data_IF_097583160420
#
_entry.id   IF_097583160420
#
_cell.length_a   1.000
_cell.length_b   1.000
_cell.length_c   1.000
_cell.angle_alpha   90.00
_cell.angle_beta   90.00
_cell.angle_gamma   90.00
#
_symmetry.space_group_name_H-M   'P 1'
#
loop_
_entity.id
_entity.type
_entity.pdbx_description
1 polymer ?
#
# COMPACT_ATOMS: atom_id res chain seq x y z
N UNK A 1 16.80 -22.39 -21.44
CA UNK A 1 15.69 -21.24 -21.31
C UNK A 1 14.33 -21.77 -20.42
N UNK A 2 14.20 -21.20 -19.36
CA UNK A 2 13.33 -21.55 -18.47
C UNK A 2 11.46 -21.04 -19.10
N UNK A 3 10.48 -21.48 -19.06
CA UNK A 3 9.52 -21.29 -20.36
C UNK A 3 8.90 -19.80 -19.24
N UNK A 4 8.35 -19.04 -20.20
CA UNK A 4 7.78 -17.76 -19.44
C UNK A 4 6.45 -18.59 -19.35
N UNK A 5 6.08 -18.14 -17.73
CA UNK A 5 4.58 -18.60 -17.44
C UNK A 5 3.36 -18.26 -18.44
N UNK A 6 2.18 -18.86 -19.10
CA UNK A 6 0.91 -17.90 -19.68
C UNK A 6 0.65 -16.95 -18.80
N UNK A 7 0.25 -16.25 -19.56
CA UNK A 7 -0.38 -15.03 -19.53
C UNK A 7 -1.41 -15.21 -18.05
N UNK A 8 -2.37 -16.44 -17.82
CA UNK A 8 -3.26 -16.87 -16.84
C UNK A 8 -2.47 -17.66 -15.86
N UNK A 9 -1.70 -17.69 -15.82
CA UNK A 9 -0.42 -18.59 -14.85
C UNK A 9 -0.46 -17.14 -13.94
N UNK A 10 0.24 -16.23 -14.64
CA UNK A 10 0.97 -14.93 -14.10
C UNK A 10 -0.39 -14.26 -13.74
N UNK A 11 -1.57 -13.88 -13.75
CA UNK A 11 -2.69 -13.17 -13.47
C UNK A 11 -3.39 -14.01 -12.27
N UNK A 12 -3.39 -15.58 -12.14
CA UNK A 12 -3.52 -16.38 -11.22
C UNK A 12 -2.77 -15.87 -10.18
N UNK A 13 -1.71 -15.67 -10.18
CA UNK A 13 -0.54 -15.58 -9.37
C UNK A 13 -0.92 -14.31 -8.61
N UNK A 14 -0.88 -13.04 -9.35
CA UNK A 14 -0.93 -11.30 -8.67
C UNK A 14 -2.17 -11.64 -8.21
N UNK A 15 -3.45 -12.13 -8.27
CA UNK A 15 -4.42 -12.21 -7.96
C UNK A 15 -4.23 -12.49 -6.40
N UNK A 16 -3.62 -13.78 -6.13
CA UNK A 16 -3.30 -14.29 -5.17
C UNK A 16 -2.65 -13.70 -3.80
N UNK A 17 -1.48 -12.95 -4.60
CA UNK A 17 -0.78 -11.70 -4.18
C UNK A 17 -1.73 -10.80 -3.36
N UNK A 18 -2.48 -10.09 -4.19
CA UNK A 18 -3.59 -9.14 -3.60
C UNK A 18 -4.67 -9.74 -2.56
N UNK A 19 -5.36 -10.58 -3.31
CA UNK A 19 -5.67 -11.58 -1.74
C UNK A 19 -5.29 -12.13 -0.67
N UNK A 20 -4.10 -12.03 -0.70
CA UNK A 20 -3.35 -12.37 0.95
C UNK A 20 -2.73 -10.99 1.28
N UNK A 21 -2.75 -10.02 0.99
CA UNK A 21 -2.53 -8.47 0.70
C UNK A 21 -3.55 -8.02 1.43
N UNK A 22 -4.59 -8.00 1.06
CA UNK A 22 -6.00 -7.80 1.75
C UNK A 22 -6.31 -8.44 3.02
N UNK A 23 -5.80 -9.95 3.20
CA UNK A 23 -6.46 -10.43 4.47
C UNK A 23 -5.53 -10.47 5.25
N UNK A 24 -3.93 -9.98 5.23
CA UNK A 24 -2.97 -9.27 6.13
C UNK A 24 -3.40 -7.86 6.52
N UNK A 25 -4.07 -7.34 5.89
CA UNK A 25 -4.51 -6.22 6.63
C UNK A 25 -5.70 -6.03 7.14
N UNK A 26 -6.77 -6.88 6.68
CA UNK A 26 -7.73 -6.94 7.70
C UNK A 26 -7.25 -7.20 9.09
N UNK A 27 -6.52 -8.43 9.02
CA UNK A 27 -5.80 -8.87 10.87
C UNK A 27 -4.66 -7.83 11.49
N UNK A 28 -4.52 -6.59 10.54
CA UNK A 28 -3.73 -5.29 10.88
C UNK A 28 -4.27 -4.68 12.27
N UNK A 29 -3.12 -4.68 13.11
CA UNK A 29 -3.64 -3.67 14.35
C UNK A 29 -2.93 -2.47 13.95
N UNK A 30 -2.21 -1.95 13.22
CA UNK A 30 -1.54 -0.95 12.67
C UNK A 30 -0.97 -0.72 11.12
N UNK A 31 -1.66 0.15 10.18
CA UNK A 31 -0.85 -0.18 8.86
C UNK A 31 -0.12 1.58 8.84
N UNK A 32 1.16 1.49 8.53
CA UNK A 32 1.63 2.48 8.52
C UNK A 32 2.50 2.60 6.22
N UNK A 33 2.33 3.71 5.34
CA UNK A 33 2.28 3.76 4.87
C UNK A 33 3.47 4.84 4.62
N UNK A 34 4.91 3.79 4.16
CA UNK A 34 6.33 4.60 3.50
C UNK A 34 6.34 4.87 2.49
N UNK A 35 6.69 5.96 1.99
CA UNK A 35 6.89 6.72 0.54
C UNK A 35 7.71 7.96 0.74
N UNK A 36 8.67 7.90 -0.33
CA UNK A 36 8.99 9.71 -0.29
C UNK A 36 8.88 9.93 -1.87
N UNK A 37 9.19 11.74 -1.68
CA UNK A 37 8.57 12.28 -3.36
C UNK A 37 7.55 12.37 -3.33
N UNK A 38 7.18 12.17 -5.28
CA UNK A 38 6.36 11.68 -5.81
C UNK A 38 4.95 10.78 -5.34
N UNK A 39 5.72 9.61 -4.76
CA UNK A 39 5.09 9.07 -3.98
C UNK A 39 4.15 9.12 -2.60
N UNK A 40 4.61 10.24 -2.00
CA UNK A 40 4.02 10.59 -0.63
C UNK A 40 2.85 10.79 -1.12
N UNK A 41 1.99 11.41 -1.52
CA UNK A 41 0.53 11.47 -1.82
C UNK A 41 -0.61 10.42 -1.92
N UNK A 42 0.45 9.14 -2.83
CA UNK A 42 -0.29 7.90 -2.51
C UNK A 42 -0.52 7.39 -1.26
N UNK A 43 0.77 7.48 -0.73
CA UNK A 43 0.93 7.28 0.88
C UNK A 43 -0.07 7.84 2.01
N UNK A 44 -0.20 9.40 1.34
CA UNK A 44 -1.36 10.23 2.23
C UNK A 44 -2.82 10.00 2.13
N UNK A 45 -2.75 9.40 0.65
CA UNK A 45 -3.89 8.88 0.24
C UNK A 45 -4.65 7.59 1.24
N UNK A 46 -4.08 6.95 1.24
CA UNK A 46 -3.98 5.24 1.95
C UNK A 46 -3.95 5.33 3.13
N UNK A 47 -3.43 6.40 3.76
CA UNK A 47 -2.84 6.58 5.43
C UNK A 47 -4.59 7.20 5.57
N UNK A 48 -5.21 7.92 4.79
CA UNK A 48 -6.74 8.84 4.91
C UNK A 48 -8.06 7.70 4.89
N UNK A 49 -7.58 6.52 3.83
CA UNK A 49 -8.88 5.65 3.56
C UNK A 49 -8.63 4.30 4.59
N UNK A 50 -7.49 4.48 5.02
CA UNK A 50 -7.40 3.27 6.27
C UNK A 50 -7.94 4.11 7.48
N UNK A 51 -7.46 5.16 7.84
CA UNK A 51 -8.25 5.82 8.73
C UNK A 51 -9.47 5.68 8.92
N UNK A 52 -10.37 5.97 8.01
CA UNK A 52 -11.59 6.14 7.77
C UNK A 52 -12.65 4.10 7.90
N UNK A 53 -11.72 3.61 7.41
CA UNK A 53 -12.22 1.95 7.90
C UNK A 53 -11.55 1.64 10.02
N UNK A 54 -11.61 2.89 10.35
CA UNK A 54 -11.31 2.59 11.68
C UNK A 54 -9.71 1.74 12.31
N UNK A 55 -8.80 1.67 11.17
CA UNK A 55 -7.63 0.91 11.50
C UNK A 55 -6.66 2.13 11.56
N UNK A 56 -6.02 1.95 13.03
CA UNK A 56 -4.40 3.09 13.24
C UNK A 56 -3.72 2.82 12.01
N UNK A 57 -4.04 3.96 11.45
CA UNK A 57 -2.60 4.54 10.22
C UNK A 57 -2.06 5.64 10.43
N UNK A 58 -1.03 5.98 9.88
CA UNK A 58 0.30 6.94 9.98
C UNK A 58 0.64 6.96 7.74
N UNK A 59 0.99 8.00 7.44
CA UNK A 59 2.12 7.92 6.66
C UNK A 59 3.41 8.59 6.79
N UNK A 60 4.56 7.98 6.51
CA UNK A 60 5.73 8.16 7.03
C UNK A 60 6.61 8.84 5.71
N UNK A 61 7.01 10.00 5.50
CA UNK A 61 7.92 10.49 4.07
C UNK A 61 9.32 11.27 4.71
N UNK A 62 9.62 11.03 5.71
CA UNK A 62 11.12 11.16 6.37
C UNK A 62 11.99 10.05 6.73
N UNK A 63 13.07 10.18 5.94
CA UNK A 63 13.68 8.90 5.80
C UNK A 63 14.13 8.53 7.81
N UNK A 64 14.19 9.55 8.55
CA UNK A 64 14.69 9.39 9.45
C UNK A 64 13.75 8.73 10.58
N UNK A 65 12.15 9.37 10.34
CA UNK A 65 10.94 8.73 11.18
C UNK A 65 10.83 7.55 10.52
N UNK A 66 10.93 7.38 9.26
CA UNK A 66 10.83 5.51 8.38
C UNK A 66 11.47 4.72 9.42
N UNK A 67 13.21 5.35 9.55
CA UNK A 67 13.40 4.19 10.37
C UNK A 67 13.44 4.01 12.24
N UNK A 68 13.24 4.98 12.32
CA UNK A 68 12.82 4.91 13.80
C UNK A 68 11.55 4.20 13.84
N UNK A 69 10.25 4.35 13.38
CA UNK A 69 9.29 3.78 13.21
C UNK A 69 9.56 2.38 12.87
N UNK A 70 9.83 1.63 11.63
CA UNK A 70 10.51 0.41 11.04
C UNK A 70 11.45 -0.67 12.28
N UNK A 71 11.78 0.04 13.77
CA UNK A 71 12.50 -0.30 15.00
C UNK A 71 11.35 -0.76 15.83
N UNK A 72 10.50 0.07 15.85
CA UNK A 72 9.46 0.40 16.51
C UNK A 72 8.21 -0.37 16.17
N UNK A 73 7.87 -1.30 14.87
CA UNK A 73 6.84 -1.98 14.69
C UNK A 73 6.93 -3.34 15.31
N UNK A 74 5.72 -3.59 15.63
CA UNK A 74 5.51 -5.23 16.16
C UNK A 74 4.83 -6.36 14.68
N UNK A 75 4.80 -7.61 15.67
CA UNK A 75 4.46 -8.15 14.40
C UNK A 75 2.94 -8.34 13.89
N UNK A 76 2.86 -7.94 14.62
CA UNK A 76 0.73 -7.58 13.71
C UNK A 76 0.31 -6.35 13.41
N UNK A 77 1.42 -5.24 12.73
CA UNK A 77 1.32 -4.08 12.13
C UNK A 77 2.03 -4.74 10.93
N UNK A 78 1.53 -3.69 9.58
CA UNK A 78 1.51 -4.28 8.16
C UNK A 78 2.09 -2.50 7.87
N UNK A 79 3.53 -2.70 7.01
CA UNK A 79 3.65 -1.81 6.21
C UNK A 79 3.73 -1.53 4.81
N UNK A 80 2.79 -0.72 4.08
CA UNK A 80 2.60 -0.49 2.84
C UNK A 80 3.89 0.23 2.13
N UNK A 81 4.90 0.37 1.08
CA UNK A 81 5.78 0.59 0.86
C UNK A 81 4.85 0.81 -0.54
N UNK A 82 5.56 2.12 -0.94
CA UNK A 82 5.46 2.67 -2.30
C UNK A 82 6.48 3.46 -3.01
N UNK A 83 6.85 2.88 -4.16
CA UNK A 83 8.31 3.71 -5.27
C UNK A 83 7.31 3.69 -6.03
N UNK A 84 7.22 4.41 -7.25
CA UNK A 84 7.73 5.29 -8.45
C UNK A 84 9.00 3.74 -9.19
N UNK A 85 10.16 4.17 -8.72
CA UNK A 85 11.58 3.15 -9.51
C UNK A 85 11.52 2.46 -8.34
N UNK A 86 10.94 1.96 -7.28
CA UNK A 86 11.58 0.67 -6.44
C UNK A 86 13.29 0.54 -6.57
N UNK A 87 13.35 1.36 -6.57
CA UNK A 87 15.21 1.30 -6.12
C UNK A 87 15.69 2.54 -4.93
N UNK A 88 14.53 3.52 -4.58
CA UNK A 88 15.15 3.97 -3.10
C UNK A 88 15.58 3.24 -1.82
N UNK A 89 16.68 3.64 -2.06
CA UNK A 89 17.51 2.69 -0.82
C UNK A 89 17.56 3.14 0.39
N UNK A 90 16.93 4.46 0.73
CA UNK A 90 16.15 4.47 1.91
C UNK A 90 14.95 3.72 2.65
N UNK A 91 14.44 3.35 1.46
CA UNK A 91 12.80 2.98 1.56
C UNK A 91 13.30 1.50 1.67
N UNK A 92 13.98 0.92 1.12
CA UNK A 92 14.48 -0.71 0.85
C UNK A 92 15.34 -0.60 1.98
N UNK A 93 16.07 -0.09 2.67
CA UNK A 93 16.51 -0.34 3.95
C UNK A 93 15.39 0.31 4.93
N UNK A 94 14.61 0.82 5.40
CA UNK A 94 13.38 0.89 6.07
C UNK A 94 12.56 -0.76 6.25
N UNK A 95 12.34 -0.83 4.77
CA UNK A 95 11.47 -2.39 4.59
C UNK A 95 12.39 -3.60 5.34
N UNK A 96 13.72 -3.35 5.00
CA UNK A 96 14.48 -4.86 5.52
C UNK A 96 14.56 -4.47 6.53
N UNK A 97 14.62 -3.96 8.03
CA UNK A 97 14.17 -3.26 9.26
C UNK A 97 13.00 -4.07 9.50
N UNK A 98 11.96 -3.26 9.19
CA UNK A 98 10.47 -4.14 9.33
C UNK A 98 10.55 -5.21 9.07
N UNK A 99 10.72 -5.84 7.98
CA UNK A 99 10.76 -7.77 7.90
C UNK A 99 11.44 -8.40 8.74
N UNK A 100 12.95 -7.57 8.96
CA UNK A 100 13.52 -8.74 10.29
C UNK A 100 13.09 -8.58 11.77
N UNK A 101 12.22 -7.46 11.94
CA UNK A 101 11.38 -7.63 13.36
C UNK A 101 10.17 -8.29 13.02
N UNK A 102 9.87 -9.18 11.88
CA UNK A 102 8.84 -10.25 11.36
C UNK A 102 7.03 -9.64 10.86
N UNK A 103 7.65 -8.01 10.92
CA UNK A 103 5.83 -7.38 10.06
C UNK A 103 6.24 -7.55 8.44
N UNK A 104 4.51 -7.41 8.31
CA UNK A 104 4.66 -7.72 6.33
C UNK A 104 4.46 -6.37 5.75
N UNK A 105 5.38 -6.91 4.55
CA UNK A 105 5.69 -5.79 3.44
C UNK A 105 4.54 -5.83 2.61
N UNK A 106 3.29 -5.03 2.51
CA UNK A 106 2.79 -4.73 1.08
C UNK A 106 3.63 -3.57 0.12
N UNK A 107 4.11 -4.18 -0.92
CA UNK A 107 4.64 -3.00 -2.01
C UNK A 107 3.92 -3.16 -2.91
N UNK A 108 3.87 -1.59 -3.37
CA UNK A 108 3.16 -1.33 -4.57
C UNK A 108 4.83 -0.57 -5.70
N UNK A 109 5.15 -0.94 -6.41
CA UNK A 109 6.17 -0.19 -7.17
C UNK A 109 6.19 -1.18 -8.89
N UNK A 110 7.08 -0.76 -9.58
CA UNK A 110 6.85 -1.39 -10.84
C UNK A 110 7.98 -2.84 -10.49
N UNK A 111 7.88 -3.87 -11.21
CA UNK A 111 8.44 -5.60 -11.51
C UNK A 111 9.54 -5.62 -11.56
N UNK A 112 10.70 -6.38 -11.32
CA UNK A 112 11.95 -6.66 -10.98
C UNK A 112 12.90 -5.98 -10.62
N UNK A 113 12.48 -4.83 -9.42
CA UNK A 113 13.07 -3.98 -8.78
C UNK A 113 13.37 -4.65 -7.35
N UNK A 114 14.61 -4.19 -6.81
CA UNK A 114 14.75 -4.14 -6.02
C UNK A 114 14.25 -4.45 -4.73
N UNK A 115 12.97 -2.83 -4.34
CA UNK A 115 11.97 -3.37 -3.53
C UNK A 115 11.05 -4.27 -3.68
N UNK A 116 10.47 -5.09 -4.78
CA UNK A 116 9.86 -5.83 -5.07
C UNK A 116 10.49 -7.31 -4.33
N UNK A 117 12.05 -7.41 -4.65
CA UNK A 117 12.63 -8.70 -4.23
C UNK A 117 12.57 -8.75 -2.73
N UNK A 118 12.25 -7.23 -1.87
CA UNK A 118 12.48 -7.21 -0.50
C UNK A 118 11.24 -7.43 0.32
N UNK A 119 10.09 -7.10 -0.65
CA UNK A 119 8.61 -6.80 0.03
C UNK A 119 7.99 -8.64 0.41
N UNK A 120 6.91 -8.87 1.14
CA UNK A 120 5.97 -10.04 1.15
C UNK A 120 5.19 -10.10 0.01
N UNK A 121 4.47 -9.13 -0.02
CA UNK A 121 3.25 -9.11 -0.90
C UNK A 121 3.59 -7.95 -2.44
N UNK A 122 4.54 -8.20 -3.12
CA UNK A 122 4.75 -7.17 -3.74
C UNK A 122 3.73 -7.05 -5.08
N UNK A 123 2.60 -5.75 -5.14
CA UNK A 123 2.04 -5.65 -5.81
C UNK A 123 2.83 -4.81 -6.97
N UNK A 124 3.18 -5.19 -7.93
CA UNK A 124 3.74 -4.76 -9.00
C UNK A 124 3.05 -4.31 -10.52
N UNK A 125 3.14 -2.94 -11.00
CA UNK A 125 2.31 -2.45 -11.50
C UNK A 125 3.23 -1.95 -12.70
N UNK A 126 3.57 -2.64 -14.24
CA UNK A 126 4.05 -1.90 -14.85
C UNK A 126 3.73 -0.93 -15.62
N UNK A 127 3.78 0.31 -15.42
CA UNK A 127 3.21 1.37 -16.69
C UNK A 127 3.71 1.44 -17.88
N UNK A 128 3.32 0.67 -19.10
CA UNK A 128 4.08 1.16 -20.16
C UNK A 128 4.96 2.10 -21.03
N UNK A 129 4.63 3.15 -19.97
CA UNK A 129 5.37 4.42 -21.04
C UNK A 129 6.34 4.80 -20.54
N UNK A 130 7.56 4.84 -21.55
CA UNK A 130 8.66 5.15 -21.25
C UNK A 130 9.22 6.93 -21.73
N UNK A 131 8.07 7.83 -21.35
CA UNK A 131 8.13 8.78 -21.37
C UNK A 131 8.75 9.39 -19.84
N UNK A 132 9.86 9.97 -19.50
CA UNK A 132 10.30 10.38 -18.27
C UNK A 132 9.45 11.60 -17.38
N UNK A 133 8.31 11.92 -18.44
CA UNK A 133 7.56 13.46 -18.17
C UNK A 133 6.20 12.88 -17.72
N UNK A 134 5.76 11.76 -18.10
CA UNK A 134 4.32 11.49 -18.13
C UNK A 134 4.16 10.56 -17.42
N UNK A 135 5.44 9.41 -17.40
CA UNK A 135 5.36 8.24 -15.80
C UNK A 135 5.48 8.13 -14.40
N UNK A 136 5.32 9.73 -14.08
CA UNK A 136 5.56 9.67 -12.68
C UNK A 136 3.72 9.98 -12.42
N UNK A 137 3.17 10.99 -13.31
CA UNK A 137 1.82 10.84 -13.30
C UNK A 137 0.93 9.80 -13.64
N UNK A 138 1.02 8.94 -14.41
CA UNK A 138 0.08 7.63 -14.60
C UNK A 138 0.91 6.75 -13.58
N UNK A 139 2.15 6.78 -12.94
CA UNK A 139 2.01 5.70 -11.84
C UNK A 139 1.67 6.11 -10.82
N UNK A 140 1.62 7.32 -10.42
CA UNK A 140 0.48 7.67 -9.23
C UNK A 140 -1.23 7.30 -9.40
N UNK A 141 -1.80 6.82 -10.78
CA UNK A 141 -3.21 7.07 -10.78
C UNK A 141 -3.19 5.49 -10.69
N UNK A 142 -2.19 4.63 -11.22
CA UNK A 142 -2.48 2.93 -11.34
C UNK A 142 -2.50 2.85 -9.71
N UNK A 143 -1.14 3.19 -8.84
CA UNK A 143 -1.16 2.81 -7.51
C UNK A 143 -2.45 3.34 -6.33
N UNK A 144 -2.92 4.73 -6.79
CA UNK A 144 -4.20 5.34 -6.18
C UNK A 144 -5.01 3.83 -6.29
N UNK A 145 -4.80 3.41 -7.90
CA UNK A 145 -6.22 2.48 -7.86
C UNK A 145 -5.70 1.21 -7.25
N UNK A 146 -4.76 0.82 -6.99
CA UNK A 146 -4.24 -0.22 -5.94
C UNK A 146 -4.45 -0.13 -4.22
N UNK A 147 -4.42 1.37 -4.10
CA UNK A 147 -4.86 1.54 -2.71
C UNK A 147 -6.42 1.62 -2.51
N UNK A 148 -7.81 2.02 -3.90
CA UNK A 148 -8.42 1.52 -3.86
C UNK A 148 -8.75 0.28 -3.70
N UNK A 149 -8.40 -0.39 -4.01
CA UNK A 149 -8.18 -1.97 -4.36
C UNK A 149 -8.30 -2.36 -2.87
N UNK A 150 -7.13 -2.20 -2.39
CA UNK A 150 -7.29 -3.03 -0.88
C UNK A 150 -7.87 -2.46 -0.26
N UNK A 151 -8.31 -1.00 -0.26
CA UNK A 151 -9.09 -0.50 0.72
C UNK A 151 -10.48 -1.09 0.91
N UNK A 152 -11.16 -0.78 -0.44
CA UNK A 152 -12.25 -1.91 -0.85
C UNK A 152 -12.20 -3.08 -0.42
N UNK A 153 -11.55 -3.92 -0.92
CA UNK A 153 -10.97 -5.71 0.14
C UNK A 153 -11.32 -5.67 1.34
N UNK A 154 -10.25 -4.73 2.45
CA UNK A 154 -10.23 -4.82 3.54
C UNK A 154 -12.03 -4.59 3.87
N UNK A 155 -12.56 -3.57 3.31
CA UNK A 155 -13.69 -2.81 3.46
C UNK A 155 -14.73 -4.08 3.80
N UNK A 156 -15.04 -5.20 3.06
CA UNK A 156 -16.12 -6.24 2.24
C UNK A 156 -15.69 -7.10 3.45
N UNK A 157 -14.25 -7.59 3.97
CA UNK A 157 -14.26 -8.58 4.81
C UNK A 157 -13.86 -8.19 6.15
N UNK A 158 -14.37 -6.65 6.24
CA UNK A 158 -14.48 -6.13 7.90
C UNK A 158 -15.76 -5.33 8.15
N UNK A 159 -17.06 -6.10 8.50
CA UNK A 159 -18.37 -5.66 8.69
C UNK A 159 -18.32 -4.30 9.31
N UNK A 160 -17.15 -4.25 10.83
CA UNK A 160 -17.19 -3.38 11.37
C UNK A 160 -16.79 -2.22 10.81
N UNK A 161 -16.03 -2.14 9.54
CA UNK A 161 -14.99 -1.17 8.69
C UNK A 161 -16.27 -0.06 8.25
N UNK A 162 -17.52 -1.43 7.61
CA UNK A 162 -18.23 -0.64 6.59
C UNK A 162 -19.36 -0.05 7.49
N UNK A 163 -19.92 -0.41 8.66
CA UNK A 163 -20.74 0.12 9.86
C UNK A 163 -20.45 1.83 10.23
N UNK A 164 -18.88 1.63 10.33
CA UNK A 164 -18.06 3.08 10.64
C UNK A 164 -17.91 4.01 9.63
N UNK A 165 -17.99 3.55 8.37
CA UNK A 165 -18.49 4.37 7.12
C UNK A 165 -19.45 4.93 6.47
N UNK A 166 -20.36 4.02 7.35
CA UNK A 166 -21.76 4.52 6.87
C UNK A 166 -22.11 5.43 7.96
N UNK A 167 -21.64 5.44 9.62
CA UNK A 167 -21.60 6.48 10.44
C UNK A 167 -21.40 7.40 10.14
N UNK A 168 -20.30 7.57 9.65
CA UNK A 168 -19.18 8.98 9.30
C UNK A 168 -19.86 9.44 7.61
N UNK A 169 -20.47 8.56 7.38
CA UNK A 169 -21.29 9.60 5.88
C UNK A 169 -22.39 10.06 6.29
N UNK A 170 -22.97 9.61 7.24
CA UNK A 170 -24.20 10.54 8.12
C UNK A 170 -23.85 11.44 9.09
N UNK A 171 -22.86 11.16 9.56
CA UNK A 171 -22.50 12.28 10.39
C UNK A 171 -22.22 13.28 9.39
N UNK A 172 -21.48 13.20 8.31
CA UNK A 172 -20.66 14.28 7.30
C UNK A 172 -21.92 15.20 6.57
N UNK A 173 -23.37 14.52 6.52
CA UNK A 173 -24.80 14.81 5.88
C UNK A 173 -24.67 16.08 6.75
N UNK A 174 -24.75 16.29 7.87
CA UNK A 174 -25.28 17.34 9.06
C UNK A 174 -24.50 18.39 8.80
N UNK A 175 -22.96 18.17 8.01
CA UNK A 175 -21.63 19.42 8.20
C UNK A 175 -22.50 20.25 6.97
N UNK A 176 -23.67 19.85 5.90
CA UNK A 176 -24.04 20.09 4.86
C UNK A 176 -24.71 21.14 4.84
N UNK A 177 -24.68 22.36 4.13
CA UNK A 177 -25.45 23.73 4.55
C UNK A 177 -26.56 23.64 3.16
N UNK A 178 -27.78 23.48 3.91
CA UNK A 178 -29.07 23.16 3.05
C UNK A 178 -29.01 24.19 2.06
N UNK A 179 -29.44 23.61 0.83
CA UNK A 179 -29.27 24.43 -0.46
C UNK A 179 -31.31 24.93 -0.08
#
# INVERSE_FOLDING_TARGET
STPKPSSAASDVYKRQILESAIETLVNAERVEFYAFGGSAPVAMDGQHKFFRLKIPSSYISDPHLQFMSANSLEKNDVVVAISQSGTTAALIDSVKIVRKNGVKVIGIMPGNTPLANVCDFPLTIDVGINNRISKPVTSRIAYTAIIDVLTMGVAQLKPEAQEHLYNIADSQRSLKVDN
#
